data_IF_526234070693
#
_entry.id   IF_526234070693
#
_cell.length_a   1.000
_cell.length_b   1.000
_cell.length_c   1.000
_cell.angle_alpha   90.00
_cell.angle_beta   90.00
_cell.angle_gamma   90.00
#
_symmetry.space_group_name_H-M   'P 1'
#
loop_
_entity.id
_entity.type
_entity.pdbx_description
1 polymer ?
#
# COMPACT_ATOMS: atom_id res chain seq x y z
N UNK A 1 24.85 23.23 -0.84
CA UNK A 1 26.21 21.85 -0.95
C UNK A 1 25.07 21.19 -1.23
N UNK A 2 24.88 20.22 -2.02
CA UNK A 2 23.64 19.55 -2.50
C UNK A 2 24.49 17.91 -2.60
N UNK A 3 23.98 17.62 -1.82
CA UNK A 3 24.43 15.80 -1.82
C UNK A 3 23.44 15.29 -2.57
N UNK A 4 23.64 14.58 -3.58
CA UNK A 4 23.38 13.98 -4.57
C UNK A 4 23.98 12.77 -4.73
N UNK A 5 22.75 11.61 -3.98
CA UNK A 5 22.95 10.40 -3.76
C UNK A 5 22.92 9.40 -5.34
N UNK A 6 24.52 9.44 -5.80
CA UNK A 6 24.59 8.66 -7.23
C UNK A 6 23.95 6.96 -6.40
N UNK A 7 23.11 6.52 -7.32
CA UNK A 7 22.98 5.40 -7.52
C UNK A 7 23.60 4.83 -8.35
N UNK A 8 25.44 4.71 -8.85
CA UNK A 8 25.73 4.03 -9.90
C UNK A 8 26.76 2.71 -9.25
N UNK A 9 25.76 1.47 -9.52
CA UNK A 9 26.98 0.31 -10.08
C UNK A 9 25.85 -0.82 -10.14
N UNK A 10 26.74 -1.28 -11.34
CA UNK A 10 25.59 -2.68 -12.47
C UNK A 10 25.17 -3.33 -11.77
N UNK A 11 23.42 -3.29 -11.33
CA UNK A 11 23.07 -4.69 -11.15
C UNK A 11 22.78 -5.89 -11.68
N UNK A 12 23.37 -6.46 -12.12
CA UNK A 12 23.19 -8.29 -12.77
C UNK A 12 21.64 -8.24 -13.82
N UNK A 13 21.79 -8.07 -14.91
CA UNK A 13 20.18 -8.24 -15.17
C UNK A 13 19.80 -9.71 -15.31
N UNK A 14 19.31 -10.43 -14.18
CA UNK A 14 19.07 -11.14 -14.44
C UNK A 14 17.27 -11.82 -13.33
N UNK A 15 16.44 -11.14 -13.59
CA UNK A 15 15.87 -11.81 -12.95
C UNK A 15 14.35 -11.72 -13.56
N UNK A 16 13.98 -12.90 -13.98
CA UNK A 16 12.41 -13.24 -15.13
C UNK A 16 11.84 -12.44 -14.28
N UNK A 17 10.61 -11.78 -14.90
CA UNK A 17 9.69 -10.95 -14.59
C UNK A 17 8.52 -11.97 -14.31
N UNK A 18 7.83 -11.95 -13.12
CA UNK A 18 6.79 -13.54 -12.92
C UNK A 18 5.39 -12.58 -13.35
N UNK A 19 5.50 -12.90 -14.34
CA UNK A 19 3.91 -12.34 -15.24
C UNK A 19 3.22 -13.65 -15.17
N UNK A 20 2.43 -13.57 -13.48
CA UNK A 20 1.93 -14.57 -13.16
C UNK A 20 -0.21 -14.33 -13.43
N UNK A 21 -0.47 -15.07 -14.60
CA UNK A 21 -1.92 -14.54 -14.73
C UNK A 21 -2.46 -15.53 -13.58
N UNK A 22 -3.53 -14.42 -13.45
CA UNK A 22 -4.33 -14.71 -11.91
C UNK A 22 -5.01 -16.45 -11.53
N UNK A 23 -4.43 -16.83 -10.26
CA UNK A 23 -4.66 -18.18 -9.84
C UNK A 23 -6.12 -17.48 -9.44
N UNK A 24 -6.95 -18.74 -9.68
CA UNK A 24 -8.30 -18.48 -9.13
C UNK A 24 -8.15 -19.67 -7.61
N UNK A 25 -8.20 -18.57 -5.88
CA UNK A 25 -8.21 -19.34 -5.29
C UNK A 25 -8.99 -20.74 -4.97
N UNK A 26 -8.51 -21.91 -4.26
CA UNK A 26 -9.12 -22.98 -4.22
C UNK A 26 -9.85 -22.40 -3.15
N UNK A 27 -10.99 -23.46 -2.63
CA UNK A 27 -12.15 -23.35 -1.49
C UNK A 27 -10.99 -23.07 -0.05
N UNK A 28 -10.28 -24.14 -0.01
CA UNK A 28 -9.36 -24.06 1.14
C UNK A 28 -8.36 -22.81 1.37
N UNK A 29 -8.37 -21.91 0.16
CA UNK A 29 -7.58 -20.63 0.28
C UNK A 29 -8.68 -19.65 0.92
N UNK A 30 -9.95 -19.85 0.69
CA UNK A 30 -11.17 -19.25 0.85
C UNK A 30 -11.09 -18.92 2.17
N UNK A 31 -11.31 -20.67 2.80
CA UNK A 31 -12.25 -20.61 4.16
C UNK A 31 -10.55 -19.87 5.03
N UNK A 32 -9.01 -20.23 4.73
CA UNK A 32 -8.39 -19.66 5.40
C UNK A 32 -8.22 -17.79 5.63
N UNK A 33 -8.40 -17.07 4.54
CA UNK A 33 -9.22 -16.03 4.29
C UNK A 33 -10.23 -15.36 5.21
N UNK A 34 -10.91 -16.00 5.28
CA UNK A 34 -12.53 -15.54 6.22
C UNK A 34 -11.85 -15.82 7.38
N UNK A 35 -10.98 -17.04 8.17
CA UNK A 35 -10.81 -16.89 9.26
C UNK A 35 -9.79 -15.67 9.81
N UNK A 36 -8.66 -15.50 8.87
CA UNK A 36 -7.80 -14.23 9.05
C UNK A 36 -8.38 -13.05 9.43
N UNK A 37 -9.40 -12.82 8.64
CA UNK A 37 -10.16 -11.77 8.56
C UNK A 37 -10.61 -11.75 9.77
N UNK A 38 -11.46 -12.96 9.87
CA UNK A 38 -12.33 -12.69 11.65
C UNK A 38 -11.17 -12.50 12.64
N UNK A 39 -10.64 -12.86 12.19
CA UNK A 39 -9.35 -12.80 13.84
C UNK A 39 -9.01 -10.81 13.33
N UNK A 40 -8.58 -10.33 12.72
CA UNK A 40 -8.11 -8.96 12.22
C UNK A 40 -9.07 -8.17 12.18
N UNK A 41 -10.48 -7.98 12.33
CA UNK A 41 -11.68 -7.69 12.82
C UNK A 41 -12.28 -7.87 14.32
N UNK A 42 -11.58 -8.82 14.63
CA UNK A 42 -12.44 -9.25 16.50
C UNK A 42 -11.22 -8.45 17.21
N UNK A 43 -10.10 -7.96 16.75
CA UNK A 43 -9.16 -7.64 17.44
C UNK A 43 -9.94 -5.85 17.49
N UNK A 44 -10.07 -5.00 16.81
CA UNK A 44 -10.45 -3.49 16.76
C UNK A 44 -11.96 -3.40 17.29
N UNK A 45 -12.76 -4.74 16.78
CA UNK A 45 -14.20 -5.08 17.03
C UNK A 45 -14.10 -4.96 18.79
N UNK A 46 -13.71 -5.56 19.24
CA UNK A 46 -13.26 -6.05 20.52
C UNK A 46 -12.54 -4.42 21.79
N UNK A 47 -11.80 -3.76 20.94
CA UNK A 47 -11.60 -2.62 21.40
C UNK A 47 -12.34 -1.34 21.40
N UNK A 48 -13.35 -1.59 20.34
CA UNK A 48 -14.19 -0.76 20.45
C UNK A 48 -15.65 -0.92 21.32
N UNK A 49 -16.19 -1.97 21.63
CA UNK A 49 -16.81 -2.73 22.49
C UNK A 49 -16.62 -2.28 23.32
N UNK A 50 -14.77 -2.89 23.96
CA UNK A 50 -14.88 -2.55 25.46
C UNK A 50 -14.56 -1.19 26.01
N UNK A 51 -14.41 -0.49 25.58
CA UNK A 51 -14.06 1.12 25.51
C UNK A 51 -15.18 1.83 25.86
N UNK A 52 -16.15 1.55 24.71
CA UNK A 52 -17.47 2.06 24.92
C UNK A 52 -18.44 1.40 26.18
N UNK A 53 -18.01 0.10 26.36
CA UNK A 53 -18.93 -0.28 27.65
C UNK A 53 -18.21 0.84 29.17
N UNK A 54 -16.57 0.43 29.25
CA UNK A 54 -16.34 1.25 30.10
C UNK A 54 -17.16 3.40 29.79
N UNK A 55 -16.82 3.67 29.47
CA UNK A 55 -17.11 4.73 29.09
C UNK A 55 -18.86 4.97 29.19
N UNK A 56 -19.77 4.04 28.69
CA UNK A 56 -21.25 3.81 29.10
C UNK A 56 -21.70 3.80 30.60
N UNK A 57 -20.75 2.51 31.25
CA UNK A 57 -20.84 2.47 32.58
C UNK A 57 -20.14 3.41 33.75
N UNK A 58 -19.10 4.58 33.18
CA UNK A 58 -18.71 5.76 33.91
C UNK A 58 -19.53 7.07 33.78
N UNK A 59 -21.07 6.81 34.37
CA UNK A 59 -21.90 8.03 34.51
C UNK A 59 -21.27 8.96 35.25
N UNK A 60 -20.32 9.36 35.47
CA UNK A 60 -20.14 10.53 36.39
C UNK A 60 -20.00 12.00 36.25
N UNK A 61 -20.11 12.16 34.80
CA UNK A 61 -20.10 13.60 34.25
C UNK A 61 -18.78 14.51 34.13
N UNK A 62 -17.67 13.59 34.81
CA UNK A 62 -16.24 14.76 34.56
C UNK A 62 -15.72 13.79 33.61
N UNK A 63 -15.32 14.27 32.50
CA UNK A 63 -14.31 13.82 31.36
C UNK A 63 -13.31 13.73 31.94
N UNK A 64 -12.29 12.48 32.10
CA UNK A 64 -10.95 12.53 32.66
C UNK A 64 -10.03 12.20 31.24
N UNK A 65 -8.73 12.96 31.80
CA UNK A 65 -8.41 12.54 30.16
C UNK A 65 -7.88 11.17 30.07
N UNK A 66 -7.99 10.37 30.79
CA UNK A 66 -8.43 8.68 30.46
C UNK A 66 -9.55 8.59 29.56
N UNK A 67 -10.68 9.26 29.92
CA UNK A 67 -11.65 9.39 28.76
C UNK A 67 -11.48 9.45 27.67
N UNK A 68 -10.51 10.47 26.84
CA UNK A 68 -10.55 11.18 26.18
C UNK A 68 -9.67 10.33 25.20
N UNK A 69 -8.54 9.44 26.06
CA UNK A 69 -7.68 8.06 25.09
C UNK A 69 -8.71 7.22 24.97
N UNK A 70 -9.79 6.85 25.93
CA UNK A 70 -10.31 5.61 25.43
C UNK A 70 -11.35 5.92 24.19
N UNK A 71 -11.74 7.34 24.07
CA UNK A 71 -12.88 8.10 22.57
C UNK A 71 -11.67 8.01 21.52
N UNK A 72 -10.27 8.51 22.01
CA UNK A 72 -9.42 8.16 20.31
C UNK A 72 -9.26 6.92 19.96
N UNK A 73 -8.93 5.85 21.17
CA UNK A 73 -8.62 4.31 21.11
C UNK A 73 -10.25 3.82 20.22
N UNK A 74 -11.10 4.55 20.64
CA UNK A 74 -12.65 3.85 20.02
C UNK A 74 -12.52 4.61 18.42
N UNK A 75 -12.18 5.49 18.25
CA UNK A 75 -11.85 6.32 16.81
C UNK A 75 -10.79 5.32 15.97
N UNK A 76 -9.65 5.30 16.44
CA UNK A 76 -9.17 4.90 15.86
C UNK A 76 -8.98 3.49 15.16
N UNK A 77 -9.36 2.75 16.21
CA UNK A 77 -10.29 1.22 15.63
C UNK A 77 -11.44 1.13 14.65
N UNK A 78 -12.26 2.14 15.03
CA UNK A 78 -13.16 1.95 14.47
C UNK A 78 -12.62 2.51 12.74
N UNK A 79 -11.51 3.53 12.28
CA UNK A 79 -11.46 3.98 11.67
C UNK A 79 -9.91 2.67 10.61
N UNK A 80 -9.68 1.92 11.14
CA UNK A 80 -8.85 0.60 11.08
C UNK A 80 -10.44 -0.51 10.75
N UNK A 81 -11.23 -0.38 11.58
CA UNK A 81 -11.99 -1.58 10.91
C UNK A 81 -12.61 -1.12 9.88
N UNK A 82 -12.64 0.04 9.60
CA UNK A 82 -13.60 0.61 8.36
C UNK A 82 -12.37 0.30 7.02
N UNK A 83 -11.53 0.99 7.11
CA UNK A 83 -10.22 0.48 6.51
C UNK A 83 -9.98 -0.85 6.20
N UNK A 84 -10.27 -2.23 6.99
CA UNK A 84 -10.34 -3.40 6.70
C UNK A 84 -11.75 -3.51 5.60
N UNK A 85 -12.55 -3.23 6.09
CA UNK A 85 -13.85 -3.40 5.19
C UNK A 85 -13.85 -2.90 3.58
N UNK A 86 -12.96 -2.04 3.30
CA UNK A 86 -12.84 -1.69 2.15
C UNK A 86 -12.00 -2.25 1.69
N UNK A 87 -11.13 -2.69 2.07
CA UNK A 87 -10.24 -3.42 1.67
C UNK A 87 -10.42 -4.78 1.45
N UNK A 88 -11.26 -5.33 1.88
CA UNK A 88 -11.82 -6.46 1.83
C UNK A 88 -12.69 -6.41 0.39
N UNK A 89 -13.82 -5.47 0.47
CA UNK A 89 -14.60 -5.26 -0.93
C UNK A 89 -13.71 -4.81 -2.12
N UNK A 90 -12.24 -4.07 -1.67
CA UNK A 90 -11.47 -3.79 -2.99
C UNK A 90 -11.25 -5.05 -3.53
N UNK A 91 -10.69 -6.16 -2.29
CA UNK A 91 -10.23 -7.40 -3.18
C UNK A 91 -11.37 -8.10 -3.65
N UNK A 92 -13.56 -7.97 -3.61
CA UNK A 92 -14.01 -8.91 -4.28
C UNK A 92 -14.86 -8.26 -5.09
N UNK A 93 -14.06 -7.54 -5.84
CA UNK A 93 -14.77 -6.47 -7.45
C UNK A 93 -13.52 -7.10 -8.24
N UNK A 94 -14.43 -8.33 -8.57
CA UNK A 94 -13.83 -9.07 -9.83
C UNK A 94 -14.23 -8.25 -11.27
N UNK A 95 -12.90 -7.76 -11.82
CA UNK A 95 -13.21 -6.86 -13.11
C UNK A 95 -14.39 -7.44 -14.14
N UNK A 96 -15.55 -7.33 -14.15
CA UNK A 96 -16.68 -7.15 -15.22
C UNK A 96 -15.90 -6.58 -16.15
N UNK A 97 -15.51 -7.19 -17.38
CA UNK A 97 -15.40 -6.70 -18.60
C UNK A 97 -16.89 -6.30 -18.94
N UNK A 98 -17.01 -5.17 -18.67
CA UNK A 98 -18.21 -4.47 -19.43
C UNK A 98 -18.73 -3.21 -20.11
N UNK A 99 -19.09 -2.79 -20.59
CA UNK A 99 -19.63 -1.55 -21.41
C UNK A 99 -19.42 -0.20 -20.60
N UNK A 100 -18.02 0.38 -19.99
CA UNK A 100 -17.67 1.19 -19.13
C UNK A 100 -17.39 2.28 -19.55
N UNK A 101 -17.75 3.83 -19.55
CA UNK A 101 -17.52 4.64 -20.23
C UNK A 101 -15.63 4.77 -20.14
N UNK A 102 -14.88 4.99 -21.17
CA UNK A 102 -13.63 5.09 -21.13
C UNK A 102 -13.52 6.24 -19.45
N UNK A 103 -12.41 5.52 -18.61
CA UNK A 103 -11.71 6.15 -17.72
C UNK A 103 -11.84 7.52 -17.99
N UNK A 104 -11.84 9.24 -16.96
CA UNK A 104 -11.25 10.08 -17.31
C UNK A 104 -9.61 10.30 -17.08
N UNK A 105 -9.50 11.15 -17.76
CA UNK A 105 -7.93 11.70 -17.63
C UNK A 105 -7.54 12.18 -16.30
N UNK A 106 -6.67 11.32 -15.75
CA UNK A 106 -5.71 11.62 -14.53
C UNK A 106 -4.59 12.29 -14.66
N UNK A 107 -4.63 13.27 -13.88
CA UNK A 107 -3.09 14.35 -13.29
C UNK A 107 -2.53 13.27 -12.74
N UNK A 108 -1.05 12.42 -12.86
CA UNK A 108 -0.59 11.61 -11.95
C UNK A 108 0.44 12.38 -11.04
N UNK A 109 1.12 13.44 -12.10
CA UNK A 109 1.59 14.42 -10.73
C UNK A 109 0.90 15.06 -9.48
N UNK A 110 -0.36 15.18 -9.85
CA UNK A 110 -0.82 16.05 -8.82
C UNK A 110 -1.64 14.45 -7.47
N UNK A 111 -2.07 13.54 -8.23
CA UNK A 111 -2.13 12.65 -7.54
C UNK A 111 -1.49 11.83 -6.42
N UNK A 112 -0.25 11.81 -6.89
CA UNK A 112 1.19 11.32 -6.16
C UNK A 112 1.43 12.70 -5.28
N UNK A 113 1.38 13.78 -5.44
CA UNK A 113 1.53 14.62 -4.67
C UNK A 113 0.44 15.17 -3.58
N UNK A 114 -0.58 14.86 -3.92
CA UNK A 114 -1.58 14.71 -3.01
C UNK A 114 -1.40 13.59 -1.86
N UNK A 115 -1.13 12.14 -2.19
CA UNK A 115 -0.86 11.00 -1.23
C UNK A 115 0.63 11.34 -0.67
N UNK A 116 1.40 11.89 -1.19
CA UNK A 116 2.91 12.05 -0.42
C UNK A 116 2.47 13.16 0.57
N UNK A 117 1.32 14.29 0.51
CA UNK A 117 1.41 15.12 1.59
C UNK A 117 0.60 14.19 2.93
N UNK A 118 -0.49 13.45 2.37
CA UNK A 118 -0.92 12.82 3.19
C UNK A 118 -0.02 11.78 4.10
N UNK A 119 1.28 11.15 4.06
CA UNK A 119 2.71 10.64 4.62
C UNK A 119 3.36 11.76 5.61
N UNK A 120 3.77 13.07 4.92
CA UNK A 120 4.45 13.77 4.97
C UNK A 120 4.43 13.74 6.31
N UNK A 121 4.30 13.90 7.65
CA UNK A 121 3.73 13.90 8.57
C UNK A 121 4.32 12.44 9.63
N UNK A 122 3.91 11.53 8.96
CA UNK A 122 4.36 10.10 9.17
C UNK A 122 5.96 9.66 9.36
N UNK A 123 5.92 10.71 7.89
CA UNK A 123 7.69 10.39 7.06
C UNK A 123 8.73 11.05 8.24
N UNK A 124 8.12 12.55 8.36
CA UNK A 124 8.72 13.10 9.34
C UNK A 124 9.55 12.99 10.70
N UNK A 125 8.23 12.62 11.36
CA UNK A 125 8.33 11.97 12.64
C UNK A 125 9.37 10.63 12.86
N UNK A 126 9.90 9.52 11.72
CA UNK A 126 10.30 9.08 11.46
C UNK A 126 11.70 9.14 10.95
N UNK A 127 11.69 10.46 10.51
CA UNK A 127 13.09 11.19 10.00
C UNK A 127 13.40 10.96 8.59
N UNK A 128 12.60 10.34 7.60
CA UNK A 128 12.71 10.00 6.62
C UNK A 128 12.59 10.86 5.46
N UNK A 129 13.62 10.65 4.56
CA UNK A 129 13.29 11.99 2.84
C UNK A 129 11.84 10.98 2.37
N UNK A 130 10.93 11.84 2.04
CA UNK A 130 9.81 11.63 1.13
C UNK A 130 9.89 12.72 -0.39
N UNK A 131 10.00 12.35 -1.28
CA UNK A 131 9.87 13.18 -2.26
C UNK A 131 9.61 12.55 -3.55
N UNK A 132 8.85 13.48 -4.02
CA UNK A 132 8.63 13.48 -6.16
C UNK A 132 9.50 13.74 -7.11
N UNK A 133 9.62 12.84 -7.96
CA UNK A 133 10.85 13.41 -9.23
C UNK A 133 9.83 13.10 -10.51
N UNK A 134 9.51 14.36 -11.21
CA UNK A 134 8.94 14.56 -12.24
C UNK A 134 9.74 14.77 -13.35
N UNK A 135 9.38 13.08 -14.18
CA UNK A 135 10.30 13.21 -15.33
C UNK A 135 9.37 13.36 -16.82
N UNK A 136 8.39 13.33 -16.50
CA UNK A 136 7.18 13.20 -17.68
C UNK A 136 5.84 13.84 -16.92
N UNK A 137 4.80 14.69 -17.89
CA UNK A 137 3.82 15.29 -17.05
C UNK A 137 2.71 14.55 -17.91
N UNK A 138 2.32 13.50 -17.55
CA UNK A 138 1.89 12.38 -18.10
C UNK A 138 -0.15 12.41 -17.81
N UNK A 139 -0.61 13.25 -18.90
CA UNK A 139 -2.18 12.71 -18.48
C UNK A 139 -2.68 11.53 -18.86
N UNK A 140 -2.88 10.52 -17.68
CA UNK A 140 -3.22 9.22 -17.99
C UNK A 140 -4.83 8.77 -18.38
N UNK A 141 -5.68 8.37 -18.54
CA UNK A 141 -6.82 7.56 -18.57
C UNK A 141 -6.51 6.49 -17.66
N UNK A 142 -6.94 6.98 -16.52
CA UNK A 142 -7.30 5.99 -15.14
C UNK A 142 -8.59 6.94 -14.34
N UNK A 143 -8.79 5.85 -13.42
CA UNK A 143 -9.52 6.56 -12.58
C UNK A 143 -9.13 6.75 -11.19
N UNK A 144 -9.12 8.21 -10.99
CA UNK A 144 -7.82 8.51 -10.53
C UNK A 144 -7.80 8.46 -8.32
N UNK A 145 -9.61 7.83 -8.23
CA UNK A 145 -9.50 7.37 -6.52
C UNK A 145 -8.76 6.07 -6.69
N UNK A 146 -8.88 5.32 -7.60
CA UNK A 146 -8.57 3.71 -7.47
C UNK A 146 -6.49 4.00 -7.55
N UNK A 147 -5.98 5.07 -8.79
CA UNK A 147 -4.75 5.21 -8.57
C UNK A 147 -4.22 5.79 -7.06
N UNK A 148 -5.42 6.66 -6.55
CA UNK A 148 -4.76 7.19 -5.09
C UNK A 148 -4.75 6.27 -4.14
N UNK A 149 -5.48 5.48 -4.08
CA UNK A 149 -5.55 4.14 -3.23
C UNK A 149 -4.18 3.12 -3.46
N UNK A 150 -3.81 3.09 -4.76
CA UNK A 150 -3.00 1.89 -5.05
C UNK A 150 -1.98 2.91 -4.36
N UNK A 151 -1.26 4.22 -4.71
CA UNK A 151 -0.21 4.73 -4.53
C UNK A 151 -0.37 4.50 -2.90
N UNK A 152 -1.39 5.15 -2.21
CA UNK A 152 -1.34 5.20 -0.23
C UNK A 152 -1.01 3.23 -0.19
N UNK A 153 -1.48 2.67 -0.33
CA UNK A 153 -0.70 1.52 -0.71
C UNK A 153 0.34 0.97 -0.59
N UNK A 154 1.21 1.78 -1.04
CA UNK A 154 2.43 1.28 -2.19
C UNK A 154 3.25 2.10 -1.02
N UNK A 155 2.96 3.95 -1.14
CA UNK A 155 3.68 4.51 -0.37
C UNK A 155 3.91 4.31 1.15
N UNK A 156 2.71 4.12 2.09
CA UNK A 156 2.33 3.05 3.18
C UNK A 156 3.16 2.27 3.70
N UNK A 157 3.57 0.63 2.53
CA UNK A 157 4.55 0.26 2.60
C UNK A 157 5.61 0.85 2.48
N UNK A 158 6.38 1.16 2.34
CA UNK A 158 7.42 2.28 1.92
C UNK A 158 8.29 2.72 3.39
N UNK A 159 6.97 3.59 3.93
CA UNK A 159 7.52 4.49 4.71
C UNK A 159 7.35 3.12 6.02
N UNK A 160 6.43 2.19 6.22
CA UNK A 160 6.40 1.59 6.87
C UNK A 160 7.63 1.05 7.30
N UNK A 161 8.29 0.12 6.49
CA UNK A 161 9.30 -0.52 6.27
C UNK A 161 10.54 -0.48 5.97
N UNK A 162 11.01 1.51 5.91
CA UNK A 162 12.00 2.33 6.17
C UNK A 162 11.87 2.03 7.42
N UNK A 163 12.92 2.00 7.83
CA UNK A 163 13.18 2.68 9.09
C UNK A 163 14.89 4.07 9.15
N UNK A 164 15.36 4.32 7.91
CA UNK A 164 16.42 5.15 7.84
C UNK A 164 16.71 5.47 6.09
N UNK A 165 16.71 6.40 6.08
CA UNK A 165 16.50 6.48 4.40
C UNK A 165 15.50 7.71 3.84
N UNK A 166 14.85 7.05 2.96
CA UNK A 166 13.54 7.70 2.04
C UNK A 166 12.94 7.00 1.18
N UNK A 167 12.14 7.81 0.73
CA UNK A 167 11.06 7.01 -0.31
C UNK A 167 11.36 8.14 -1.45
N UNK A 168 11.34 7.27 -2.77
CA UNK A 168 11.39 8.42 -3.97
C UNK A 168 9.68 7.60 -4.78
N UNK A 169 9.07 8.64 -5.24
CA UNK A 169 8.33 8.85 -6.20
C UNK A 169 8.52 8.96 -7.34
N UNK A 170 8.54 8.53 -8.39
CA UNK A 170 9.06 9.16 -9.79
C UNK A 170 8.03 8.72 -10.70
N UNK A 171 7.17 9.84 -11.37
CA UNK A 171 6.83 9.99 -12.68
C UNK A 171 7.80 9.58 -13.50
N UNK A 172 7.71 8.49 -14.41
CA UNK A 172 8.97 8.10 -15.28
C UNK A 172 8.32 7.99 -16.82
N UNK A 173 9.34 8.94 -17.21
CA UNK A 173 8.79 9.22 -19.15
C UNK A 173 8.99 7.02 -19.43
N UNK A 174 8.58 7.65 -20.77
CA UNK A 174 8.10 6.06 -21.84
C UNK A 174 9.88 5.89 -21.51
N UNK A 175 10.31 4.92 -21.47
CA UNK A 175 11.42 4.26 -22.32
C UNK A 175 11.92 4.51 -24.10
N UNK A 176 10.56 4.23 -24.26
CA UNK A 176 10.29 4.52 -26.23
C UNK A 176 8.90 4.62 -26.45
N UNK A 177 8.91 5.33 -27.55
CA UNK A 177 7.82 6.42 -28.05
C UNK A 177 6.49 5.10 -27.98
N UNK A 178 6.62 3.87 -28.38
CA UNK A 178 5.21 2.92 -27.95
C UNK A 178 5.34 2.58 -26.59
N UNK A 179 6.19 2.71 -25.30
CA UNK A 179 6.52 2.48 -24.27
C UNK A 179 5.37 3.17 -23.86
N UNK A 180 4.53 2.86 -22.45
CA UNK A 180 3.55 3.23 -21.72
C UNK A 180 4.36 4.12 -20.57
N UNK A 181 4.24 5.34 -20.30
CA UNK A 181 4.64 6.29 -18.76
C UNK A 181 4.67 5.15 -18.25
N UNK A 182 5.32 5.32 -16.89
CA UNK A 182 5.30 4.59 -15.01
C UNK A 182 5.17 5.19 -14.48
N UNK A 183 4.68 4.79 -13.15
CA UNK A 183 5.11 5.72 -11.93
C UNK A 183 5.77 4.43 -10.89
N UNK A 184 6.65 4.99 -10.41
CA UNK A 184 7.70 4.09 -9.14
C UNK A 184 7.97 4.64 -8.27
N UNK A 185 7.59 3.81 -7.10
CA UNK A 185 8.15 4.11 -5.47
C UNK A 185 9.07 3.22 -5.27
N UNK A 186 10.12 3.96 -4.96
CA UNK A 186 11.28 3.34 -4.76
C UNK A 186 11.74 3.68 -2.62
N UNK A 187 11.45 2.66 -1.87
CA UNK A 187 12.45 3.10 -0.50
C UNK A 187 13.71 2.24 -0.33
N UNK A 188 14.48 2.62 0.94
CA UNK A 188 15.74 2.28 1.23
C UNK A 188 15.80 1.49 2.41
N UNK A 189 14.42 0.85 2.90
CA UNK A 189 14.05 -0.15 3.51
C UNK A 189 14.44 -1.42 3.46
N UNK A 190 14.04 -2.37 4.56
CA UNK A 190 14.86 -3.92 4.78
C UNK A 190 14.96 -4.40 3.59
N UNK A 191 14.27 -3.86 2.26
CA UNK A 191 14.12 -5.42 1.16
C UNK A 191 13.08 -6.59 1.70
N UNK A 192 12.85 -7.14 0.41
CA UNK A 192 12.06 -8.17 0.65
C UNK A 192 13.43 -9.52 0.02
N UNK A 193 12.83 -10.60 0.13
CA UNK A 193 13.64 -11.95 0.34
C UNK A 193 13.30 -12.52 -1.02
N UNK A 194 13.95 -13.07 -2.18
CA UNK A 194 13.52 -13.49 -3.54
C UNK A 194 12.68 -14.45 -3.03
N UNK A 195 12.41 -15.48 -2.10
CA UNK A 195 11.94 -16.63 -2.00
C UNK A 195 10.63 -16.24 -1.41
N UNK A 196 10.11 -15.02 -1.29
CA UNK A 196 9.24 -14.29 -0.79
C UNK A 196 8.78 -13.25 -1.80
N UNK A 197 9.19 -12.90 -2.65
CA UNK A 197 8.85 -12.01 -3.66
C UNK A 197 7.30 -12.59 -4.21
N UNK A 198 7.36 -14.16 -4.67
CA UNK A 198 6.66 -14.41 -5.57
C UNK A 198 5.33 -14.45 -4.49
N UNK A 199 4.81 -14.37 -3.26
CA UNK A 199 4.06 -14.74 -2.21
C UNK A 199 3.52 -13.06 -1.38
N UNK A 200 4.09 -12.30 -1.73
CA UNK A 200 3.90 -10.72 -1.15
C UNK A 200 2.42 -9.77 -1.74
N UNK A 201 2.12 -10.70 -2.97
CA UNK A 201 0.41 -10.64 -3.34
C UNK A 201 -0.43 -11.22 -3.17
N UNK A 202 -0.32 -12.59 -2.26
CA UNK A 202 -1.14 -12.81 -1.41
C UNK A 202 -1.62 -12.42 -0.48
N UNK A 203 -3.25 -12.47 -0.13
CA UNK A 203 -3.62 -12.00 0.71
C UNK A 203 -3.33 -12.46 2.76
N UNK A 204 -3.55 -12.14 2.97
CA UNK A 204 -2.43 -12.10 4.43
C UNK A 204 -1.28 -12.76 4.25
N UNK A 205 0.09 -12.62 3.15
CA UNK A 205 1.15 -12.98 3.35
C UNK A 205 1.84 -11.91 4.06
N UNK A 206 2.39 -12.52 5.26
CA UNK A 206 3.38 -11.91 6.07
C UNK A 206 5.07 -12.47 5.68
N UNK A 207 6.06 -11.24 5.45
CA UNK A 207 7.36 -11.44 5.29
C UNK A 207 8.13 -12.75 6.27
N UNK A 208 7.71 -11.99 7.68
CA UNK A 208 8.44 -12.92 9.13
C UNK A 208 7.39 -12.80 10.45
N UNK A 209 7.30 -13.67 10.75
CA UNK A 209 6.51 -13.69 12.51
C UNK A 209 7.32 -12.80 13.08
N UNK A 210 8.46 -12.87 13.41
CA UNK A 210 9.58 -12.46 14.18
C UNK A 210 9.63 -11.04 13.97
N UNK A 211 9.66 -10.50 13.05
CA UNK A 211 9.90 -9.15 12.96
C UNK A 211 8.55 -8.46 13.02
N UNK A 212 7.39 -9.16 12.88
CA UNK A 212 5.71 -8.60 12.67
C UNK A 212 5.26 -8.12 13.92
N UNK A 213 5.79 -8.02 15.30
CA UNK A 213 5.76 -7.57 16.56
C UNK A 213 6.17 -5.95 16.35
N UNK A 214 7.21 -5.65 15.67
CA UNK A 214 7.80 -4.09 14.65
C UNK A 214 6.50 -3.77 14.49
N UNK A 215 6.00 -4.41 12.96
CA UNK A 215 4.81 -3.74 11.91
C UNK A 215 3.62 -4.29 11.91
N UNK A 216 2.71 -4.18 12.71
CA UNK A 216 1.37 -4.36 12.32
C UNK A 216 0.94 -4.25 11.36
N UNK A 217 0.09 -4.94 10.86
CA UNK A 217 -0.98 -4.83 9.42
C UNK A 217 -1.53 -6.11 9.16
N UNK A 218 -2.79 -5.77 8.19
CA UNK A 218 -3.25 -7.50 8.16
C UNK A 218 -2.35 -7.93 6.54
N UNK A 219 -1.46 -7.49 5.96
CA UNK A 219 -1.21 -8.21 4.94
C UNK A 219 -1.78 -7.93 3.90
N UNK A 220 -2.50 -6.87 3.54
CA UNK A 220 -3.74 -6.57 2.31
C UNK A 220 -3.19 -5.95 1.46
N UNK A 221 -2.44 -4.78 1.98
CA UNK A 221 -2.26 -3.82 1.29
C UNK A 221 -1.52 -4.45 -0.30
N UNK A 222 -0.11 -4.83 -0.66
CA UNK A 222 -0.08 -4.94 -1.70
C UNK A 222 -0.76 -6.09 -2.50
N UNK A 223 -2.01 -7.12 -2.01
CA UNK A 223 -2.95 -7.82 -2.82
C UNK A 223 -3.70 -7.06 -3.43
N UNK A 224 -4.13 -5.41 -2.32
CA UNK A 224 -5.48 -4.63 -2.60
C UNK A 224 -4.34 -3.60 -3.95
N UNK A 225 -3.31 -3.58 -3.65
CA UNK A 225 -2.68 -2.82 -4.66
C UNK A 225 -2.60 -3.51 -5.66
N UNK A 226 -2.43 -4.45 -6.32
CA UNK A 226 -2.04 -5.42 -7.50
C UNK A 226 -3.70 -5.43 -8.18
N UNK A 227 -4.55 -5.95 -7.61
CA UNK A 227 -5.88 -5.88 -7.82
C UNK A 227 -6.47 -4.21 -8.57
N UNK A 228 -6.16 -3.32 -7.53
CA UNK A 228 -6.46 -2.04 -8.52
C UNK A 228 -5.35 -1.88 -9.63
N UNK A 229 -4.62 -2.27 -9.93
CA UNK A 229 -3.48 -2.30 -10.97
C UNK A 229 -4.21 -2.90 -12.12
N UNK A 230 -4.76 -4.30 -11.78
CA UNK A 230 -5.43 -5.16 -13.11
C UNK A 230 -6.81 -4.65 -12.89
N UNK A 231 -7.52 -3.95 -12.00
CA UNK A 231 -8.80 -3.24 -12.71
C UNK A 231 -8.76 -1.78 -13.56
N UNK A 232 -7.45 -1.41 -13.66
CA UNK A 232 -7.30 0.11 -14.45
C UNK A 232 -5.90 -0.63 -15.91
N UNK A 233 -6.10 -1.73 -15.77
CA UNK A 233 -5.60 -2.53 -17.10
C UNK A 233 -4.01 -1.88 -16.80
N UNK A 234 -3.20 -1.54 -15.27
CA UNK A 234 -1.96 -1.23 -15.23
C UNK A 234 -1.31 -2.54 -15.05
N UNK A 235 0.00 -2.83 -15.42
CA UNK A 235 0.86 -3.64 -14.88
C UNK A 235 1.68 -3.77 -13.58
N UNK A 236 1.82 -4.31 -12.72
CA UNK A 236 2.37 -3.81 -11.10
C UNK A 236 3.68 -4.40 -11.15
N UNK A 237 4.74 -4.34 -11.17
CA UNK A 237 6.16 -5.19 -10.92
C UNK A 237 6.63 -4.77 -9.88
N UNK A 238 7.77 -5.81 -9.16
CA UNK A 238 8.28 -5.36 -7.92
C UNK A 238 10.01 -5.79 -8.41
N UNK A 239 10.83 -5.53 -7.56
CA UNK A 239 12.24 -5.58 -7.21
C UNK A 239 12.51 -5.41 -6.25
N UNK A 240 13.43 -6.20 -5.42
CA UNK A 240 13.78 -5.95 -4.18
C UNK A 240 14.97 -6.39 -4.04
N UNK A 241 15.52 -5.77 -2.66
CA UNK A 241 17.12 -6.79 -2.54
C UNK A 241 17.21 -6.54 -1.39
N UNK A 242 17.61 -7.71 -0.25
CA UNK A 242 17.69 -7.66 0.84
C UNK A 242 18.61 -6.66 1.46
N UNK A 243 18.21 -5.85 2.64
CA UNK A 243 18.93 -4.36 3.09
C UNK A 243 19.31 -3.21 2.54
N UNK A 244 18.80 -3.32 0.56
CA UNK A 244 19.03 -2.52 -0.04
C UNK A 244 17.30 -1.25 -0.49
N UNK A 245 16.55 -2.29 0.25
CA UNK A 245 15.22 -1.84 -0.14
C UNK A 245 14.26 -2.38 -1.41
N UNK A 246 13.32 -1.43 -1.86
CA UNK A 246 12.01 -2.10 -2.65
C UNK A 246 11.54 -1.38 -3.61
N UNK A 247 11.69 -1.10 -4.76
CA UNK A 247 11.17 -0.87 -5.98
C UNK A 247 9.45 -1.64 -6.95
N UNK A 248 8.40 -0.96 -6.68
CA UNK A 248 7.55 -0.73 -7.27
C UNK A 248 7.28 -0.24 -8.40
N UNK A 249 6.85 -0.73 -9.62
CA UNK A 249 6.99 0.13 -10.60
C UNK A 249 5.15 -0.26 -11.32
N UNK A 250 4.49 0.38 -11.36
CA UNK A 250 3.04 0.53 -12.05
C UNK A 250 3.50 1.15 -13.25
N UNK A 251 3.45 0.33 -14.39
CA UNK A 251 3.25 0.55 -15.87
C UNK A 251 1.80 0.84 -16.13
N UNK A 252 1.81 2.16 -17.07
CA UNK A 252 0.18 2.58 -17.63
C UNK A 252 -0.06 1.90 -18.35
N UNK A 253 -1.63 1.56 -19.06
CA UNK A 253 -2.20 1.16 -20.23
C UNK A 253 -1.74 1.97 -21.01
N UNK A 254 -1.30 0.86 -22.67
CA UNK A 254 -1.41 1.92 -24.10
C UNK A 254 -2.12 2.80 -24.37
#
# INVERSE_FOLDING_TARGET
MSIAFRFDDEIPHTLEACTMTAPRATPTEHHAIVERLSHELRTPLNSVIGFSRVLTENRTGNQRPADLAMLEAIRTNGERLLGLVEDLVALSVVPAVSDRPAPPCANVVAIAAEVIGNWRDVAEAKRLKISLRVESYDMVRLEPIKLAKLLDKLIGNAVKFTARGGVVITVARPNSWNAPGSLIVEDSGIGICPDKLCTIFDPFSQVDGSTSRRFEGAGLGLPIARALAVSMGCALAVESTPGSGTRFELSFPK
#
